data_IF_266546756522
#
_entry.id   IF_266546756522
#
_cell.length_a   1.000
_cell.length_b   1.000
_cell.length_c   1.000
_cell.angle_alpha   90.00
_cell.angle_beta   90.00
_cell.angle_gamma   90.00
#
_symmetry.space_group_name_H-M   'P 1'
#
loop_
_entity.id
_entity.type
_entity.pdbx_description
1 polymer ?
#
# COMPACT_ATOMS: atom_id res chain seq x y z
N UNK A 1 -10.85 -1.28 3.39
CA UNK A 1 -9.77 -1.64 2.78
C UNK A 1 -10.63 -2.81 1.55
N UNK A 2 -10.92 -2.51 0.64
CA UNK A 2 -11.79 -3.69 -0.10
C UNK A 2 -10.93 -3.90 -1.90
N UNK A 3 -10.37 -5.18 -1.49
CA UNK A 3 -10.22 -5.43 -3.44
C UNK A 3 -10.99 -5.47 -4.15
N UNK A 4 -11.19 -5.11 -5.49
CA UNK A 4 -11.54 -5.47 -6.43
C UNK A 4 -11.29 -5.60 -7.63
N UNK A 5 -11.00 -6.39 -9.14
CA UNK A 5 -10.76 -6.42 -10.31
C UNK A 5 -11.85 -5.77 -11.36
N UNK A 6 -11.48 -4.78 -11.81
CA UNK A 6 -11.37 -4.40 -13.09
C UNK A 6 -11.76 -4.82 -13.88
N UNK A 7 -12.74 -4.28 -15.52
CA UNK A 7 -13.28 -5.22 -16.50
C UNK A 7 -11.78 -5.33 -17.41
N UNK A 8 -10.65 -4.77 -17.31
CA UNK A 8 -9.97 -5.18 -17.79
C UNK A 8 -8.36 -5.89 -17.57
N UNK A 9 -9.08 -6.19 -16.11
CA UNK A 9 -8.38 -7.18 -15.20
C UNK A 9 -7.26 -6.71 -14.15
N UNK A 10 -7.14 -5.27 -14.22
CA UNK A 10 -6.55 -4.43 -13.56
C UNK A 10 -7.29 -4.61 -11.73
N UNK A 11 -6.19 -4.92 -11.07
CA UNK A 11 -6.56 -4.55 -9.57
C UNK A 11 -6.62 -3.25 -9.14
N UNK A 12 -7.78 -3.36 -8.15
CA UNK A 12 -8.53 -1.94 -7.61
C UNK A 12 -8.37 -1.95 -5.86
N UNK A 13 -7.95 -0.93 -5.27
CA UNK A 13 -8.09 -1.22 -3.59
C UNK A 13 -8.77 -0.01 -2.94
N UNK A 14 -10.40 0.10 -2.70
CA UNK A 14 -10.80 0.92 -2.25
C UNK A 14 -10.58 1.17 -0.90
N UNK A 15 -10.12 2.22 0.13
CA UNK A 15 -9.84 2.83 1.24
C UNK A 15 -11.82 2.84 2.20
N UNK A 16 -11.72 3.23 3.26
CA UNK A 16 -12.95 3.26 3.48
C UNK A 16 -13.47 4.66 3.90
N UNK A 17 -12.97 5.71 3.08
CA UNK A 17 -13.04 7.20 2.63
C UNK A 17 -13.23 7.20 1.42
N UNK A 18 -13.44 5.76 0.37
CA UNK A 18 -13.94 5.92 -0.64
C UNK A 18 -12.42 6.25 -1.56
N UNK A 19 -11.33 6.39 -1.20
CA UNK A 19 -10.21 7.02 -2.27
C UNK A 19 -9.86 5.48 -2.68
N UNK A 20 -9.55 5.33 -4.38
CA UNK A 20 -9.48 4.70 -4.81
C UNK A 20 -7.92 4.12 -5.57
N UNK A 21 -7.25 3.29 -5.49
CA UNK A 21 -5.86 2.98 -5.65
C UNK A 21 -5.68 1.88 -6.77
N UNK A 22 -5.09 1.75 -7.65
CA UNK A 22 -4.89 1.21 -9.04
C UNK A 22 -3.74 0.25 -8.70
N UNK A 23 -3.51 -1.26 -8.62
CA UNK A 23 -2.60 -1.50 -8.64
C UNK A 23 -2.29 -2.04 -9.81
N UNK A 24 -0.56 -2.09 -10.28
CA UNK A 24 0.16 -1.68 -11.60
C UNK A 24 1.25 -2.62 -11.02
N UNK A 25 1.78 -3.40 -12.22
CA UNK A 25 2.92 -4.29 -11.58
C UNK A 25 3.71 -3.72 -13.38
N UNK A 26 4.72 -3.36 -12.63
CA UNK A 26 6.07 -2.59 -13.29
C UNK A 26 6.76 -4.16 -14.48
N UNK A 27 7.86 -3.49 -15.45
CA UNK A 27 8.16 -4.20 -16.28
C UNK A 27 9.09 -5.10 -15.78
N UNK A 28 9.90 -4.95 -14.29
CA UNK A 28 10.92 -5.48 -13.80
C UNK A 28 10.11 -6.80 -12.77
N UNK A 29 8.70 -6.59 -12.71
CA UNK A 29 7.43 -7.42 -11.32
C UNK A 29 7.66 -6.58 -10.18
N UNK A 30 7.90 -5.48 -10.15
CA UNK A 30 7.99 -4.47 -9.13
C UNK A 30 6.19 -4.18 -9.08
N UNK A 31 5.56 -4.12 -7.66
CA UNK A 31 4.20 -3.91 -8.26
C UNK A 31 4.07 -1.73 -7.22
N UNK A 32 3.18 -1.45 -8.32
CA UNK A 32 2.75 0.19 -7.94
C UNK A 32 1.72 0.21 -7.74
N UNK A 33 0.94 1.18 -6.99
CA UNK A 33 -0.38 1.65 -6.64
C UNK A 33 -0.15 3.26 -7.33
N UNK A 34 -1.12 3.63 -7.94
CA UNK A 34 -1.52 4.87 -8.27
C UNK A 34 -3.19 5.42 -7.46
N UNK A 35 -3.05 6.37 -6.79
CA UNK A 35 -4.13 7.07 -6.57
C UNK A 35 -5.37 7.71 -7.61
N UNK A 36 -6.38 8.29 -7.27
CA UNK A 36 -7.52 9.16 -8.23
C UNK A 36 -6.81 10.69 -8.10
N UNK A 37 -5.55 10.66 -8.04
CA UNK A 37 -5.29 12.22 -8.09
C UNK A 37 -3.56 11.71 -8.83
N UNK A 38 -3.31 10.79 -9.22
CA UNK A 38 -1.71 10.55 -9.89
C UNK A 38 -0.78 10.11 -8.89
N UNK A 39 -1.12 10.10 -7.13
CA UNK A 39 -0.04 10.00 -6.86
C UNK A 39 0.53 8.73 -6.90
N UNK A 40 1.62 8.14 -6.81
CA UNK A 40 2.52 6.57 -7.30
C UNK A 40 2.72 6.13 -5.67
N UNK A 41 2.74 4.94 -5.17
CA UNK A 41 3.34 4.45 -4.14
C UNK A 41 3.89 3.05 -4.57
N UNK A 42 4.88 3.08 -4.29
CA UNK A 42 5.93 1.60 -4.63
C UNK A 42 6.07 0.77 -3.63
N UNK A 43 5.45 -0.66 -3.86
CA UNK A 43 5.51 -1.84 -2.78
C UNK A 43 7.16 -2.33 -3.22
N UNK A 44 7.87 -2.94 -1.57
CA UNK A 44 9.47 -3.05 -2.13
C UNK A 44 9.42 -4.24 -0.94
N UNK A 45 10.32 -5.08 -1.53
CA UNK A 45 10.62 -6.04 -0.45
C UNK A 45 12.04 -5.88 -0.38
N UNK A 46 12.03 -6.16 1.47
CA UNK A 46 13.68 -5.68 2.02
C UNK A 46 14.02 -7.07 2.43
N UNK A 47 15.39 -6.61 2.03
CA UNK A 47 16.15 -7.90 2.04
C UNK A 47 16.38 -8.89 3.00
N UNK A 48 15.79 -8.66 4.09
CA UNK A 48 15.40 -9.47 5.32
C UNK A 48 13.57 -10.37 4.89
N UNK A 49 13.41 -10.03 3.92
CA UNK A 49 11.73 -10.54 3.36
C UNK A 49 10.67 -9.30 3.77
N UNK A 50 11.07 -8.81 4.97
CA UNK A 50 9.68 -7.38 5.05
C UNK A 50 9.20 -6.62 3.82
N UNK A 51 7.90 -6.02 4.22
CA UNK A 51 7.34 -4.94 2.90
C UNK A 51 7.28 -4.04 3.42
N UNK A 52 7.64 -3.25 2.55
CA UNK A 52 8.07 -1.65 3.15
C UNK A 52 6.81 -0.66 1.41
N UNK A 53 6.35 0.36 2.06
CA UNK A 53 5.44 1.07 0.83
C UNK A 53 6.49 1.97 0.79
N UNK A 54 7.05 2.83 -0.31
CA UNK A 54 7.08 4.32 -0.85
C UNK A 54 6.35 5.19 -1.24
N UNK A 55 5.75 6.86 -1.32
CA UNK A 55 5.44 7.62 -1.97
C UNK A 55 6.50 8.51 -2.97
N UNK A 56 6.09 9.04 -3.62
CA UNK A 56 6.76 9.86 -4.96
C UNK A 56 7.61 10.95 -4.04
N UNK A 57 7.28 11.37 -2.71
CA UNK A 57 8.11 12.13 -1.82
C UNK A 57 9.04 11.68 -0.60
N UNK A 58 9.52 10.13 -1.02
CA UNK A 58 9.73 9.64 -0.52
C UNK A 58 10.34 8.95 1.32
N UNK A 59 8.53 9.63 1.91
CA UNK A 59 7.85 8.99 2.63
C UNK A 59 7.48 7.38 2.76
N UNK A 60 8.16 6.50 3.67
CA UNK A 60 8.22 5.55 3.96
C UNK A 60 7.20 4.77 4.84
N UNK A 61 6.49 3.93 4.52
CA UNK A 61 5.33 3.07 5.35
C UNK A 61 5.79 1.43 5.57
N UNK A 62 6.13 1.09 7.19
CA UNK A 62 5.97 -0.14 6.60
C UNK A 62 5.34 -1.32 7.35
N UNK A 63 5.19 -2.30 6.37
CA UNK A 63 4.14 -3.86 6.75
C UNK A 63 5.37 -4.63 8.25
N UNK A 64 3.69 -4.85 9.00
CA UNK A 64 4.57 -5.45 9.97
C UNK A 64 3.09 -6.50 10.30
N UNK A 65 3.69 -7.95 11.13
CA UNK A 65 2.66 -9.01 11.03
C UNK A 65 2.89 -9.06 12.98
N UNK A 66 1.49 -9.02 13.28
CA UNK A 66 1.24 -9.03 14.56
C UNK A 66 1.84 -10.63 15.29
N UNK A 67 1.38 -10.46 16.62
CA UNK A 67 1.74 -11.70 17.73
C UNK A 67 0.48 -12.93 17.51
N UNK A 68 -0.66 -12.25 16.49
CA UNK A 68 -1.75 -13.77 16.29
C UNK A 68 -1.90 -13.45 14.61
N UNK A 69 -0.98 -12.86 13.82
CA UNK A 69 -1.08 -13.25 12.43
C UNK A 69 -1.63 -12.41 11.61
N UNK A 70 -2.12 -11.45 12.28
CA UNK A 70 -3.06 -9.62 12.11
C UNK A 70 -1.46 -8.86 11.11
N UNK A 71 -2.37 -8.31 10.12
CA UNK A 71 -1.49 -7.56 9.48
C UNK A 71 -1.75 -5.79 10.07
N UNK A 72 -0.29 -5.18 10.15
CA UNK A 72 -0.61 -3.73 10.56
C UNK A 72 0.73 -2.69 9.74
N UNK A 73 0.37 -1.54 9.87
CA UNK A 73 1.18 -0.69 8.90
C UNK A 73 1.86 0.62 9.76
N UNK A 74 3.39 0.70 9.96
CA UNK A 74 3.57 2.12 10.57
C UNK A 74 4.12 3.23 9.86
N UNK A 75 4.30 4.35 9.96
CA UNK A 75 5.01 5.24 9.27
C UNK A 75 6.29 5.80 10.60
N UNK A 76 7.13 6.02 9.69
CA UNK A 76 8.14 6.97 10.12
C UNK A 76 8.33 7.77 11.68
N UNK A 77 6.54 8.18 11.91
CA UNK A 77 6.11 8.93 13.04
C UNK A 77 5.67 8.15 14.02
N UNK A 78 5.60 7.09 13.35
CA UNK A 78 4.46 5.82 14.38
C UNK A 78 3.03 6.10 14.39
N UNK A 79 2.49 6.64 13.88
CA UNK A 79 1.32 6.56 13.32
C UNK A 79 1.07 5.07 13.08
N UNK A 80 -0.07 4.58 13.03
CA UNK A 80 -0.67 3.16 12.71
C UNK A 80 -1.58 2.76 12.04
N UNK A 81 -1.69 1.84 10.75
CA UNK A 81 -2.81 1.81 10.23
C UNK A 81 -2.85 0.04 10.46
N UNK A 82 -4.85 -0.62 10.81
CA UNK A 82 -4.47 -1.44 10.35
C UNK A 82 -4.82 -2.37 8.50
N UNK A 83 -4.85 -3.43 8.94
CA UNK A 83 -4.86 -4.11 7.68
C UNK A 83 -6.05 -3.58 6.31
N UNK A 84 -7.20 -3.63 7.39
CA UNK A 84 -8.30 -2.86 6.45
C UNK A 84 -8.27 -1.40 6.09
N UNK A 85 -7.57 -0.70 7.03
CA UNK A 85 -7.27 0.90 6.49
C UNK A 85 -6.27 0.74 5.72
N UNK A 86 -5.65 -0.36 5.01
CA UNK A 86 -3.87 -0.21 4.55
C UNK A 86 -2.84 0.79 4.81
N UNK A 87 -1.97 0.66 4.09
CA UNK A 87 -0.87 1.76 4.19
C UNK A 87 -0.82 2.75 3.54
N UNK A 88 -1.95 3.34 2.73
CA UNK A 88 -1.71 4.96 2.16
C UNK A 88 -2.27 5.43 3.10
N UNK A 89 -2.98 5.37 3.95
CA UNK A 89 -3.49 6.41 4.51
C UNK A 89 -2.56 6.71 5.74
N UNK A 90 -1.55 6.55 5.70
CA UNK A 90 -0.26 6.96 6.40
C UNK A 90 0.55 7.78 5.39
N UNK A 91 0.60 8.33 4.42
CA UNK A 91 1.18 8.69 3.50
C UNK A 91 1.01 10.59 3.58
N UNK A 92 1.93 11.83 3.72
CA UNK A 92 1.07 12.72 3.77
C UNK A 92 1.41 14.14 2.46
#
# INVERSE_FOLDING_TARGET
>A
MQKHTGPLGNTYYTDDDGNEYTELTGPLGNTYYVDERGNEYTQLEGPLGGTYYTDDTGDEVSEHEGPLGSTYYTDSSGNEASEDEGPFGLFR
#
